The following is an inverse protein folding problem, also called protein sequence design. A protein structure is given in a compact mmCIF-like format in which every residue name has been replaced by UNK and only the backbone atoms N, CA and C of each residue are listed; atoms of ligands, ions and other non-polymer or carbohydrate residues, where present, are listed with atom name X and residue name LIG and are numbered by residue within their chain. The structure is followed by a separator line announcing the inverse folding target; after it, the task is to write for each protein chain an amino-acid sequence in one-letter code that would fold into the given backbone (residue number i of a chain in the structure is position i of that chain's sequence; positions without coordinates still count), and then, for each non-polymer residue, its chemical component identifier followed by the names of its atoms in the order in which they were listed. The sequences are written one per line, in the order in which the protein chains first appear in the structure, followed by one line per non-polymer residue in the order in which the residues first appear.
data_IF_942421308862
#
_entry.id   IF_942421308862
#
_cell.length_a   1.000
_cell.length_b   1.000
_cell.length_c   1.000
_cell.angle_alpha   90.00
_cell.angle_beta   90.00
_cell.angle_gamma   90.00
#
_symmetry.space_group_name_H-M   'P 1'
#
loop_
_entity.id
_entity.type
_entity.pdbx_description
1 polymer ?
#
# COMPACT_ATOMS: atom_id res chain seq x y z
N UNK A 1 -18.54 -2.81 -38.19
CA UNK A 1 -18.77 -3.45 -36.82
C UNK A 1 -17.38 -3.39 -35.26
N UNK A 2 -16.23 -2.45 -36.30
CA UNK A 2 -15.67 -1.75 -35.44
C UNK A 2 -15.57 -0.48 -34.58
N UNK A 3 -16.30 -0.05 -34.61
CA UNK A 3 -16.82 1.62 -33.88
C UNK A 3 -17.94 1.25 -32.59
N UNK A 4 -18.12 -0.03 -32.46
CA UNK A 4 -19.49 -0.57 -31.56
C UNK A 4 -18.54 -0.78 -30.35
N UNK A 5 -17.57 -1.47 -30.57
CA UNK A 5 -16.98 -2.51 -29.70
C UNK A 5 -15.89 -1.34 -29.23
N UNK A 6 -15.28 -0.30 -29.91
CA UNK A 6 -14.46 1.00 -29.98
C UNK A 6 -15.14 1.77 -28.91
N UNK A 7 -16.60 1.81 -28.72
CA UNK A 7 -17.21 2.81 -27.78
C UNK A 7 -17.62 1.94 -26.66
N UNK A 8 -17.83 0.82 -26.85
CA UNK A 8 -17.82 0.02 -25.49
C UNK A 8 -16.73 -0.45 -24.58
N UNK A 9 -15.22 -0.07 -25.44
CA UNK A 9 -13.99 0.40 -24.39
C UNK A 9 -13.73 1.47 -23.78
N UNK A 10 -14.18 2.56 -24.13
CA UNK A 10 -13.83 3.85 -24.32
C UNK A 10 -15.35 4.04 -23.02
N UNK A 11 -16.37 3.73 -23.10
CA UNK A 11 -16.95 3.63 -22.02
C UNK A 11 -17.22 2.95 -20.42
N UNK A 12 -16.44 1.77 -20.31
CA UNK A 12 -15.76 0.95 -19.47
C UNK A 12 -14.16 1.57 -19.42
N UNK A 13 -13.59 2.56 -20.22
CA UNK A 13 -12.43 3.17 -19.55
C UNK A 13 -13.19 4.37 -18.67
N UNK A 14 -14.12 5.27 -19.23
CA UNK A 14 -14.59 6.39 -18.28
C UNK A 14 -15.22 5.51 -16.70
N UNK A 15 -15.77 4.34 -17.01
CA UNK A 15 -16.58 4.01 -15.89
C UNK A 15 -15.08 3.81 -14.78
N UNK A 16 -13.99 3.50 -14.98
CA UNK A 16 -13.54 3.35 -14.30
C UNK A 16 -13.10 4.30 -12.83
N UNK A 17 -13.44 5.66 -13.08
CA UNK A 17 -12.90 6.68 -11.90
C UNK A 17 -14.59 7.25 -11.67
N UNK A 18 -14.68 8.14 -10.53
CA UNK A 18 -15.95 9.03 -10.11
C UNK A 18 -15.97 10.06 -11.83
N UNK A 19 -15.04 10.28 -11.44
CA UNK A 19 -14.74 11.59 -12.84
C UNK A 19 -15.46 11.58 -14.46
N UNK A 20 -14.82 10.31 -14.47
CA UNK A 20 -15.35 10.03 -15.98
C UNK A 20 -16.51 9.08 -16.19
N UNK A 21 -17.57 8.47 -14.43
CA UNK A 21 -18.65 8.05 -14.55
C UNK A 21 -19.69 9.20 -15.27
N UNK A 22 -19.21 10.70 -14.55
CA UNK A 22 -19.83 11.92 -14.44
C UNK A 22 -20.04 12.36 -15.85
N UNK A 23 -18.63 12.58 -16.81
CA UNK A 23 -18.94 12.40 -18.49
C UNK A 23 -19.46 11.78 -18.92
N UNK A 24 -19.51 10.29 -18.50
CA UNK A 24 -20.72 9.58 -19.52
C UNK A 24 -21.66 9.61 -18.81
N UNK A 25 -22.22 10.20 -18.24
CA UNK A 25 -23.53 10.30 -17.79
C UNK A 25 -24.25 11.67 -18.51
N UNK A 26 -23.08 12.64 -18.13
CA UNK A 26 -23.21 14.18 -19.15
C UNK A 26 -23.70 13.37 -20.41
N UNK A 27 -22.48 13.11 -21.47
CA UNK A 27 -22.47 12.97 -22.72
C UNK A 27 -23.69 12.00 -23.03
N UNK A 28 -24.16 10.91 -22.05
CA UNK A 28 -25.46 10.16 -22.40
C UNK A 28 -26.85 11.31 -22.34
N UNK A 29 -26.90 12.07 -21.40
CA UNK A 29 -28.23 12.72 -21.26
C UNK A 29 -28.33 13.87 -22.58
N UNK A 30 -26.83 14.78 -22.64
CA UNK A 30 -26.65 15.20 -23.61
C UNK A 30 -27.44 14.83 -25.26
N UNK A 31 -26.84 13.52 -25.78
CA UNK A 31 -27.19 12.64 -26.31
C UNK A 31 -28.56 12.57 -26.63
N UNK A 32 -29.29 11.77 -25.73
CA UNK A 32 -30.68 11.52 -25.59
C UNK A 32 -31.52 12.94 -25.59
N UNK A 33 -31.42 14.22 -25.02
CA UNK A 33 -31.79 15.41 -25.19
C UNK A 33 -31.82 15.70 -26.64
N UNK A 34 -30.73 15.40 -27.21
CA UNK A 34 -30.17 15.96 -28.45
C UNK A 34 -31.21 15.06 -29.75
N UNK A 35 -31.45 14.39 -29.76
CA UNK A 35 -31.94 12.46 -30.12
C UNK A 35 -33.48 12.91 -30.16
N UNK A 36 -33.95 12.85 -28.75
CA UNK A 36 -35.42 13.36 -28.28
C UNK A 36 -36.12 14.43 -29.36
N UNK A 37 -34.96 16.02 -28.73
CA UNK A 37 -35.78 17.05 -29.21
C UNK A 37 -35.51 17.07 -30.84
N UNK A 38 -34.64 16.35 -31.62
CA UNK A 38 -34.23 16.14 -32.47
C UNK A 38 -34.98 15.45 -33.93
N UNK A 39 -35.23 14.37 -33.25
CA UNK A 39 -36.13 13.35 -33.78
C UNK A 39 -37.60 13.35 -33.79
N UNK A 40 -38.59 14.45 -33.06
CA UNK A 40 -39.77 14.80 -32.70
C UNK A 40 -39.71 16.56 -32.57
N UNK A 41 -39.53 17.06 -34.21
CA UNK A 41 -39.86 18.31 -34.41
C UNK A 41 -41.60 18.49 -34.37
N UNK A 42 -42.44 17.65 -33.87
CA UNK A 42 -43.85 18.30 -33.11
C UNK A 42 -44.07 18.13 -31.58
N UNK A 43 -42.91 18.34 -30.96
CA UNK A 43 -43.21 18.40 -29.79
C UNK A 43 -43.89 20.29 -29.05
N UNK A 44 -45.13 20.07 -28.56
CA UNK A 44 -45.43 21.07 -27.98
C UNK A 44 -44.46 21.82 -26.99
N UNK A 45 -45.32 23.09 -27.17
CA UNK A 45 -44.04 23.97 -26.07
C UNK A 45 -44.21 23.45 -25.30
N UNK A 46 -45.30 23.04 -24.18
CA UNK A 46 -45.34 22.83 -23.02
C UNK A 46 -44.80 21.43 -22.38
N UNK A 47 -44.39 20.45 -23.08
CA UNK A 47 -43.52 19.50 -23.75
C UNK A 47 -41.87 19.62 -23.58
N UNK A 48 -41.74 20.72 -24.17
CA UNK A 48 -40.32 21.12 -24.79
C UNK A 48 -39.38 21.96 -23.74
N UNK A 49 -40.27 22.78 -22.46
CA UNK A 49 -40.18 23.50 -21.83
C UNK A 49 -39.14 22.73 -20.67
N UNK A 50 -40.21 21.61 -20.22
CA UNK A 50 -38.98 20.55 -18.58
C UNK A 50 -37.81 20.04 -19.43
N UNK A 51 -37.72 19.53 -20.79
CA UNK A 51 -36.63 19.16 -21.15
C UNK A 51 -35.37 19.92 -21.28
N UNK A 52 -35.89 21.52 -21.87
CA UNK A 52 -35.04 22.50 -22.03
C UNK A 52 -34.51 22.98 -20.78
N UNK A 53 -35.49 23.04 -19.38
CA UNK A 53 -35.01 23.51 -17.89
C UNK A 53 -34.18 22.08 -17.23
N UNK A 54 -34.23 20.53 -17.70
CA UNK A 54 -33.74 20.01 -17.38
C UNK A 54 -32.29 19.87 -17.97
N UNK A 55 -32.34 20.27 -19.26
CA UNK A 55 -30.70 20.41 -19.90
C UNK A 55 -29.79 21.18 -19.27
N UNK A 56 -30.41 22.67 -18.84
CA UNK A 56 -29.45 23.29 -18.43
C UNK A 56 -29.45 23.42 -16.93
N UNK A 57 -30.81 22.89 -15.78
CA UNK A 57 -30.37 22.68 -14.22
C UNK A 57 -29.58 21.39 -14.10
N UNK A 58 -29.71 20.50 -14.70
CA UNK A 58 -29.04 18.96 -14.59
C UNK A 58 -27.48 19.16 -14.89
N UNK A 59 -26.37 19.85 -15.36
CA UNK A 59 -25.52 20.05 -15.16
C UNK A 59 -24.82 21.25 -13.93
N UNK A 60 -25.48 22.06 -13.92
CA UNK A 60 -25.39 22.66 -12.39
C UNK A 60 -25.53 22.20 -11.06
N UNK A 61 -26.56 21.27 -11.16
CA UNK A 61 -26.82 20.38 -9.82
C UNK A 61 -25.88 19.25 -9.76
N UNK A 62 -25.54 18.80 -10.94
CA UNK A 62 -24.04 17.99 -10.43
C UNK A 62 -23.02 18.17 -10.27
N UNK A 63 -22.65 19.46 -10.97
CA UNK A 63 -21.83 20.04 -10.64
C UNK A 63 -21.83 20.69 -9.00
N UNK A 64 -22.58 21.04 -8.82
CA UNK A 64 -22.95 21.45 -7.14
C UNK A 64 -22.54 20.52 -6.24
N UNK A 65 -23.30 19.13 -6.26
CA UNK A 65 -23.16 17.75 -5.76
C UNK A 65 -21.53 17.05 -5.69
N UNK A 66 -20.89 17.34 -7.17
CA UNK A 66 -20.19 17.14 -7.08
C UNK A 66 -19.23 17.66 -6.62
N UNK A 67 -19.14 19.18 -6.18
CA UNK A 67 -18.51 20.10 -5.66
C UNK A 67 -18.24 20.65 -4.14
N UNK A 68 -19.70 19.49 -3.60
CA UNK A 68 -19.74 19.73 -2.52
C UNK A 68 -19.44 18.40 -2.09
N UNK A 69 -19.53 17.11 -2.61
CA UNK A 69 -19.02 15.72 -2.01
C UNK A 69 -17.18 15.81 -2.60
N UNK A 70 -16.55 16.48 -3.44
CA UNK A 70 -15.22 16.46 -3.68
C UNK A 70 -14.85 17.42 -2.59
N UNK A 71 -15.49 18.73 -2.17
CA UNK A 71 -14.99 19.40 -0.88
C UNK A 71 -15.39 19.18 0.82
N UNK A 72 -16.18 17.63 0.55
CA UNK A 72 -16.08 16.72 2.26
C UNK A 72 -15.10 15.78 2.27
N UNK A 73 -14.75 15.00 0.70
CA UNK A 73 -14.08 14.03 0.84
C UNK A 73 -12.92 13.90 0.15
N UNK A 74 -12.26 14.96 0.07
CA UNK A 74 -10.79 14.87 -1.04
C UNK A 74 -10.17 13.76 -0.83
N UNK A 75 -9.79 13.20 0.69
CA UNK A 75 -8.67 12.14 0.75
C UNK A 75 -9.43 10.70 0.05
N UNK A 76 -10.08 10.76 -0.68
CA UNK A 76 -10.56 9.54 -0.79
C UNK A 76 -10.92 9.48 -2.97
N UNK A 77 -10.61 10.43 -2.98
CA UNK A 77 -11.00 11.25 -4.90
C UNK A 77 -10.25 10.54 -5.75
N UNK A 78 -8.53 10.38 -5.42
CA UNK A 78 -7.22 10.43 -6.06
C UNK A 78 -7.19 8.85 -5.42
N UNK A 79 -7.23 7.75 -6.92
CA UNK A 79 -6.57 7.05 -6.78
C UNK A 79 -5.27 6.93 -6.75
N UNK A 80 -4.18 6.41 -5.45
CA UNK A 80 -2.43 5.90 -5.50
C UNK A 80 -2.20 6.20 -6.93
N UNK A 81 -2.79 6.01 -8.13
CA UNK A 81 -2.31 5.94 -9.35
C UNK A 81 -2.41 7.11 -10.34
N UNK A 82 -3.31 8.19 -9.76
CA UNK A 82 -3.56 9.73 -10.50
C UNK A 82 -2.78 10.59 -9.93
N UNK A 83 -1.77 10.50 -8.61
CA UNK A 83 -0.77 11.27 -8.33
C UNK A 83 0.56 11.33 -9.13
N UNK A 84 0.36 12.25 -10.27
CA UNK A 84 1.27 12.59 -11.29
C UNK A 84 2.98 12.85 -9.87
N UNK A 85 3.37 11.47 -10.39
CA UNK A 85 4.61 11.00 -9.59
C UNK A 85 5.72 10.47 -10.32
N UNK A 86 5.89 11.19 -11.08
CA UNK A 86 7.21 10.88 -12.58
C UNK A 86 8.30 10.63 -11.62
N UNK A 87 8.46 10.74 -10.32
CA UNK A 87 9.27 10.25 -9.47
C UNK A 87 9.31 9.22 -8.52
N UNK A 88 8.02 8.89 -8.30
CA UNK A 88 7.81 7.16 -7.34
C UNK A 88 8.06 6.36 -8.47
N UNK A 89 7.55 6.38 -9.97
CA UNK A 89 7.52 5.49 -10.95
C UNK A 89 9.09 5.00 -11.11
N UNK A 90 9.65 5.97 -11.45
CA UNK A 90 11.35 5.86 -11.65
C UNK A 90 11.82 5.12 -10.16
N UNK A 91 11.37 5.89 -9.31
CA UNK A 91 12.02 4.89 -8.10
C UNK A 91 11.32 3.69 -7.67
N UNK A 92 10.01 3.26 -8.27
CA UNK A 92 9.71 1.94 -8.23
C UNK A 92 9.98 1.33 -9.12
N UNK A 93 10.74 1.50 -10.33
CA UNK A 93 11.08 0.72 -11.21
C UNK A 93 12.37 0.24 -10.82
N UNK A 94 13.41 1.22 -10.12
CA UNK A 94 14.97 1.03 -9.45
C UNK A 94 14.74 0.34 -8.21
N UNK A 95 13.77 0.26 -7.56
CA UNK A 95 13.78 -0.32 -6.54
C UNK A 95 13.12 -1.97 -7.07
N UNK A 96 12.33 -2.53 -7.93
CA UNK A 96 11.97 -3.30 -8.49
C UNK A 96 13.28 -4.01 -9.03
N UNK A 97 13.94 -3.52 -9.69
CA UNK A 97 15.26 -4.47 -10.52
C UNK A 97 15.76 -4.46 -9.26
N UNK A 98 16.18 -3.40 -8.24
CA UNK A 98 17.15 -4.45 -7.12
C UNK A 98 16.48 -4.96 -6.23
N UNK A 99 15.27 -5.33 -6.15
CA UNK A 99 14.59 -6.18 -4.97
C UNK A 99 14.66 -7.67 -5.64
N UNK A 100 14.59 -7.72 -7.80
CA UNK A 100 14.98 -9.03 -8.33
C UNK A 100 16.09 -9.37 -8.15
N UNK A 101 17.55 -8.39 -7.68
CA UNK A 101 18.50 -8.46 -7.88
C UNK A 101 19.04 -9.47 -6.14
N UNK A 102 18.11 -8.44 -5.32
CA UNK A 102 18.22 -8.69 -4.16
C UNK A 102 17.38 -9.75 -3.18
N UNK A 103 16.20 -10.44 -4.30
CA UNK A 103 15.43 -11.71 -4.15
C UNK A 103 16.64 -12.51 -4.52
N UNK A 104 16.43 -12.64 -5.65
CA UNK A 104 17.80 -14.42 -6.66
C UNK A 104 18.74 -14.04 -5.44
N UNK A 105 19.63 -13.70 -5.46
CA UNK A 105 20.70 -13.30 -4.02
C UNK A 105 20.72 -13.84 -2.90
N UNK A 106 19.26 -14.09 -2.70
CA UNK A 106 18.91 -14.05 -1.15
C UNK A 106 18.14 -15.66 -1.02
N UNK A 107 17.67 -15.77 -2.45
CA UNK A 107 17.39 -17.15 -2.86
C UNK A 107 18.91 -18.15 -3.26
N UNK A 108 19.76 -17.57 -3.70
CA UNK A 108 20.79 -18.21 -4.16
C UNK A 108 21.36 -18.88 -3.27
N UNK A 109 21.29 -18.10 -1.98
CA UNK A 109 22.28 -17.96 -0.38
C UNK A 109 21.21 -19.17 0.22
N UNK A 110 19.71 -19.05 0.32
CA UNK A 110 19.09 -20.24 0.48
C UNK A 110 18.92 -21.37 0.41
N UNK A 111 18.79 -21.39 -1.00
CA UNK A 111 19.32 -22.58 -1.96
C UNK A 111 20.79 -23.79 -1.47
N UNK A 112 21.86 -22.49 -1.42
CA UNK A 112 23.50 -22.96 -0.54
C UNK A 112 23.03 -23.71 0.36
N UNK A 113 22.53 -23.13 1.57
CA UNK A 113 21.88 -23.33 3.23
C UNK A 113 21.32 -24.73 2.41
N UNK A 114 19.98 -24.61 2.06
CA UNK A 114 19.18 -25.71 2.21
C UNK A 114 19.92 -26.80 1.71
N UNK A 115 20.67 -27.07 0.57
CA UNK A 115 21.89 -28.24 -0.08
C UNK A 115 22.99 -28.79 0.85
N UNK A 116 23.52 -27.51 1.61
CA UNK A 116 24.62 -28.03 2.98
C UNK A 116 23.71 -28.84 3.87
N UNK A 117 22.93 -28.67 4.19
CA UNK A 117 21.93 -29.02 5.21
C UNK A 117 21.40 -30.25 4.63
N UNK A 118 20.73 -30.75 3.84
CA UNK A 118 20.30 -31.63 3.27
C UNK A 118 21.46 -32.86 3.00
N UNK A 119 23.02 -32.05 2.58
CA UNK A 119 23.89 -32.90 2.08
C UNK A 119 24.41 -33.56 4.22
N UNK A 120 24.48 -32.56 4.61
CA UNK A 120 24.88 -32.47 6.14
C UNK A 120 23.58 -34.45 7.11
N UNK A 121 22.23 -33.92 6.24
CA UNK A 121 21.45 -34.64 6.89
C UNK A 121 21.24 -36.29 6.29
N UNK A 122 21.75 -35.86 5.23
CA UNK A 122 22.00 -37.19 4.75
C UNK A 122 22.72 -38.57 4.80
N UNK A 123 23.54 -37.41 5.57
CA UNK A 123 25.09 -38.43 6.03
C UNK A 123 24.57 -38.99 7.54
N UNK A 124 23.80 -38.96 8.20
CA UNK A 124 23.06 -38.72 9.53
C UNK A 124 21.50 -40.29 9.54
N UNK A 125 21.72 -40.67 8.97
CA UNK A 125 20.54 -41.83 8.48
C UNK A 125 19.25 -41.16 9.15
N UNK A 126 18.69 -39.94 9.35
CA UNK A 126 17.63 -39.73 9.79
C UNK A 126 16.41 -39.90 8.97
N UNK A 127 15.15 -40.20 9.74
CA UNK A 127 13.85 -40.38 8.64
C UNK A 127 13.79 -38.84 8.09
N UNK A 128 12.96 -39.43 6.72
CA UNK A 128 13.01 -38.23 5.74
C UNK A 128 11.46 -36.94 6.52
N UNK A 129 10.62 -37.15 7.55
CA UNK A 129 9.72 -36.46 8.39
C UNK A 129 10.63 -35.43 8.89
N UNK A 130 11.37 -36.21 9.86
CA UNK A 130 12.52 -35.38 10.63
C UNK A 130 13.00 -34.25 9.73
N UNK A 131 13.82 -34.81 8.74
CA UNK A 131 14.37 -33.72 7.75
C UNK A 131 14.03 -32.77 7.50
N UNK A 132 12.17 -32.64 6.93
CA UNK A 132 11.53 -31.69 6.40
C UNK A 132 11.20 -30.98 7.22
N UNK A 133 10.59 -31.28 8.27
CA UNK A 133 10.44 -30.49 10.07
C UNK A 133 11.64 -29.60 10.47
N UNK A 134 13.19 -29.91 10.78
CA UNK A 134 13.92 -29.42 10.15
C UNK A 134 14.33 -28.24 9.79
N UNK A 135 14.42 -28.63 8.01
CA UNK A 135 14.76 -27.58 7.33
C UNK A 135 14.03 -26.67 7.24
N UNK A 136 12.62 -26.71 7.27
CA UNK A 136 11.58 -25.55 7.73
C UNK A 136 11.29 -24.81 8.43
N UNK A 137 11.83 -25.63 9.92
CA UNK A 137 12.39 -24.69 10.89
C UNK A 137 13.31 -23.82 10.59
N UNK A 138 14.52 -24.27 9.93
CA UNK A 138 15.62 -23.64 9.90
C UNK A 138 15.91 -22.67 8.49
N UNK A 139 14.81 -22.99 7.55
CA UNK A 139 14.23 -21.64 6.80
C UNK A 139 13.82 -20.45 7.56
N UNK A 140 12.64 -20.85 7.96
CA UNK A 140 11.83 -20.08 8.68
C UNK A 140 12.69 -19.17 9.90
N UNK A 141 13.70 -19.52 10.50
CA UNK A 141 14.70 -18.77 11.32
C UNK A 141 15.45 -17.88 10.24
N UNK A 142 16.02 -18.17 9.02
CA UNK A 142 17.04 -17.75 8.42
C UNK A 142 16.14 -16.39 7.57
N UNK A 143 14.59 -16.53 7.41
CA UNK A 143 14.14 -15.88 6.65
C UNK A 143 12.97 -15.11 7.66
N UNK A 144 13.06 -15.15 8.92
CA UNK A 144 12.27 -14.03 10.00
C UNK A 144 13.13 -13.25 10.83
N UNK A 145 12.04 -12.32 11.16
CA UNK A 145 13.12 -11.47 12.50
C UNK A 145 12.06 -11.55 13.42
N UNK A 146 12.19 -10.84 14.63
CA UNK A 146 11.86 -10.53 15.76
C UNK A 146 11.45 -9.15 15.88
N UNK A 147 9.98 -8.50 16.52
CA UNK A 147 9.83 -7.53 17.26
C UNK A 147 9.79 -7.50 18.50
N UNK A 148 10.44 -7.47 19.58
CA UNK A 148 10.06 -7.69 21.15
C UNK A 148 9.72 -6.22 21.38
N UNK A 149 8.26 -6.49 21.96
CA UNK A 149 7.42 -5.10 22.82
C UNK A 149 7.20 -5.62 24.02
N UNK A 150 8.10 -6.89 25.03
CA UNK A 150 7.87 -7.03 25.84
C UNK A 150 8.19 -6.25 27.13
N UNK A 151 8.98 -5.00 26.75
CA UNK A 151 9.38 -4.43 27.82
C UNK A 151 8.66 -2.90 27.85
N UNK A 152 8.23 -2.98 26.59
CA UNK A 152 7.34 -1.35 26.42
C UNK A 152 5.38 -2.01 26.67
N UNK A 153 5.24 -2.96 26.87
CA UNK A 153 4.05 -3.33 26.90
C UNK A 153 4.06 -3.33 28.03
N UNK A 154 5.03 -4.16 28.72
CA UNK A 154 4.57 -5.06 29.96
C UNK A 154 4.00 -6.33 29.98
N UNK A 155 3.73 -6.94 29.02
CA UNK A 155 3.18 -8.29 28.89
C UNK A 155 3.80 -9.49 28.07
N UNK A 156 3.79 -10.88 28.64
CA UNK A 156 5.26 -11.79 28.14
C UNK A 156 4.69 -11.62 26.77
N UNK A 157 3.57 -11.73 26.40
CA UNK A 157 3.22 -12.37 25.56
C UNK A 157 3.75 -11.12 23.65
N UNK A 158 4.04 -10.37 24.18
CA UNK A 158 4.54 -8.99 22.91
C UNK A 158 5.40 -9.68 22.49
N UNK A 159 5.61 -10.55 21.52
CA UNK A 159 6.61 -10.77 20.52
C UNK A 159 5.82 -11.11 19.57
N UNK A 160 6.06 -10.28 18.39
CA UNK A 160 6.09 -10.88 17.09
C UNK A 160 7.21 -11.05 15.99
N UNK A 161 6.89 -12.49 15.43
CA UNK A 161 7.65 -12.52 14.53
C UNK A 161 7.20 -12.44 12.98
N UNK A 162 7.89 -12.44 12.34
CA UNK A 162 7.53 -11.87 10.78
C UNK A 162 8.45 -12.32 9.97
N UNK A 163 7.92 -12.76 8.68
CA UNK A 163 9.38 -12.96 7.90
C UNK A 163 9.44 -11.49 7.22
N UNK A 164 10.68 -11.52 6.74
CA UNK A 164 11.26 -10.23 5.90
C UNK A 164 10.98 -10.09 5.10
N UNK A 165 10.29 -11.22 3.84
CA UNK A 165 9.38 -10.54 2.79
C UNK A 165 8.32 -9.88 3.01
N UNK A 166 7.44 -10.15 4.21
CA UNK A 166 6.18 -9.52 4.71
C UNK A 166 6.07 -8.04 4.71
N UNK A 167 7.55 -7.14 4.47
CA UNK A 167 7.49 -6.11 4.10
C UNK A 167 8.30 -5.21 3.51
N UNK A 168 7.97 -4.34 2.18
CA UNK A 168 8.36 -4.08 1.26
C UNK A 168 9.19 -2.75 2.11
N UNK A 169 8.95 -1.66 2.56
CA UNK A 169 9.19 -0.43 3.19
C UNK A 169 9.07 -0.55 4.66
N UNK A 170 10.39 -0.10 5.62
CA UNK A 170 10.35 0.29 6.69
C UNK A 170 8.76 1.23 7.00
N UNK A 171 8.09 2.18 6.21
CA UNK A 171 6.77 2.32 6.56
C UNK A 171 5.83 1.43 7.20
N UNK A 172 5.87 0.65 6.00
CA UNK A 172 5.10 -0.84 5.91
C UNK A 172 5.34 -2.05 7.09
N UNK A 173 6.44 -1.54 7.74
CA UNK A 173 6.83 -2.46 9.29
C UNK A 173 6.40 -1.86 10.25
N UNK A 174 6.50 -0.18 10.52
CA UNK A 174 6.44 0.86 11.36
C UNK A 174 4.96 0.47 11.76
N UNK A 175 4.05 0.47 10.29
CA UNK A 175 2.51 0.88 10.75
C UNK A 175 2.25 -0.88 11.62
N UNK A 176 2.48 -1.57 10.92
CA UNK A 176 2.19 -2.90 11.51
C UNK A 176 2.44 -3.14 12.66
N UNK A 177 3.48 -2.79 13.34
CA UNK A 177 4.28 -2.70 14.58
C UNK A 177 3.07 -1.72 15.64
N UNK A 178 3.16 -0.38 14.91
CA UNK A 178 2.32 0.30 15.20
C UNK A 178 0.51 -0.13 15.93
N UNK A 179 0.25 -1.07 15.14
CA UNK A 179 -1.32 -1.64 15.01
C UNK A 179 -1.16 -2.42 16.45
N UNK A 180 0.01 -3.37 16.32
CA UNK A 180 -0.02 -3.82 17.81
C UNK A 180 0.21 -3.34 19.14
N UNK A 181 0.58 -1.88 18.94
CA UNK A 181 1.29 -0.85 20.03
C UNK A 181 -0.08 0.11 20.08
N UNK A 182 -1.15 0.30 19.55
CA UNK A 182 -1.75 1.48 19.42
C UNK A 182 -3.18 1.52 20.63
N UNK A 183 -2.56 0.71 21.25
CA UNK A 183 -3.22 0.89 22.72
C UNK A 183 -2.24 1.98 23.64
N UNK A 184 -0.96 1.50 23.48
CA UNK A 184 -0.05 2.53 24.41
C UNK A 184 0.18 3.86 23.54
N UNK A 185 0.52 3.85 22.58
CA UNK A 185 0.86 4.87 21.70
C UNK A 185 0.17 5.37 20.82
N UNK A 186 0.13 6.74 20.35
CA UNK A 186 -0.85 7.52 19.41
C UNK A 186 -0.41 7.43 17.75
N UNK A 187 -0.87 7.69 17.19
CA UNK A 187 -0.58 7.55 15.37
C UNK A 187 -0.07 8.92 15.26
N UNK A 188 1.42 8.12 13.98
CA UNK A 188 2.46 9.00 13.73
C UNK A 188 3.09 9.78 14.65
N UNK A 189 3.39 8.63 15.65
CA UNK A 189 4.91 9.41 16.97
C UNK A 189 6.04 7.90 16.80
N UNK A 190 6.67 7.53 15.93
CA UNK A 190 7.53 6.93 15.60
C UNK A 190 8.37 7.81 15.49
N UNK A 191 9.74 7.93 16.41
CA UNK A 191 10.85 8.45 16.96
C UNK A 191 10.59 9.45 17.87
N UNK A 192 9.69 9.71 18.87
CA UNK A 192 9.05 10.54 19.47
C UNK A 192 8.01 9.93 20.97
N UNK A 193 6.94 8.78 20.91
CA UNK A 193 7.17 8.25 21.77
C UNK A 193 7.16 6.33 22.00
N UNK A 194 7.61 5.75 20.61
CA UNK A 194 8.68 4.89 20.56
C UNK A 194 9.60 4.81 19.42
N UNK A 195 10.50 3.83 19.13
CA UNK A 195 11.20 3.59 18.58
C UNK A 195 11.70 2.23 18.40
N UNK A 196 11.89 1.47 17.11
CA UNK A 196 12.66 0.06 17.16
C UNK A 196 14.07 0.15 17.28
N UNK A 197 14.67 -0.30 18.26
CA UNK A 197 16.55 -0.49 18.67
C UNK A 197 16.37 -1.83 17.61
N UNK A 198 17.62 -1.96 17.20
CA UNK A 198 18.00 -3.20 17.31
C UNK A 198 18.87 -4.20 18.02
N UNK A 199 18.61 -5.35 18.46
CA UNK A 199 19.34 -5.36 19.94
C UNK A 199 21.26 -5.97 19.76
N UNK A 200 20.99 -6.49 18.92
CA UNK A 200 22.52 -7.06 18.24
C UNK A 200 23.48 -6.04 18.27
N UNK A 201 23.30 -4.21 17.65
CA UNK A 201 23.80 -3.43 17.19
C UNK A 201 23.81 -2.16 18.28
N UNK A 202 22.64 -2.65 18.99
CA UNK A 202 22.45 -1.30 19.53
C UNK A 202 21.93 -0.02 19.35
N UNK A 203 21.92 0.11 17.83
CA UNK A 203 21.44 1.28 16.94
C UNK A 203 19.76 1.30 17.01
N UNK A 204 19.65 2.56 16.52
CA UNK A 204 18.16 2.74 16.55
C UNK A 204 17.80 2.83 15.31
N UNK A 205 16.87 2.00 15.11
CA UNK A 205 16.25 2.31 13.44
C UNK A 205 15.31 4.00 13.19
N UNK A 206 16.19 4.62 12.51
CA UNK A 206 15.85 6.06 12.07
C UNK A 206 14.67 6.14 11.16
N UNK A 207 13.56 6.46 11.06
CA UNK A 207 12.69 6.66 10.16
C UNK A 207 13.28 8.13 9.10
N UNK A 208 12.58 8.04 8.58
CA UNK A 208 12.40 9.38 7.46
C UNK A 208 11.77 10.79 8.33
N UNK A 209 11.25 10.75 9.22
CA UNK A 209 10.68 11.58 10.35
C UNK A 209 11.45 11.67 11.03
N UNK A 210 12.63 11.10 11.82
CA UNK A 210 13.29 11.12 12.49
C UNK A 210 14.83 12.09 11.60
N UNK A 211 14.98 11.64 10.18
CA UNK A 211 16.04 12.56 9.39
C UNK A 211 15.42 13.49 9.19
N UNK A 212 14.04 13.87 8.81
CA UNK A 212 13.44 15.64 8.68
C UNK A 212 13.46 15.96 9.73
N UNK A 213 13.45 15.61 11.16
CA UNK A 213 12.86 16.29 11.82
C UNK A 213 11.36 16.87 11.98
N UNK A 214 10.46 16.22 11.36
CA UNK A 214 8.90 16.69 10.91
C UNK A 214 8.59 16.07 12.01
N UNK A 215 7.55 17.36 12.00
CA UNK A 215 6.91 17.79 13.41
C UNK A 215 5.73 16.09 14.10
N UNK A 216 5.10 15.30 15.23
CA UNK A 216 4.75 14.35 15.71
C UNK A 216 3.26 14.65 14.81
N UNK A 217 2.90 13.63 14.79
CA UNK A 217 0.61 13.21 14.34
C UNK A 217 0.75 13.68 12.78
N UNK A 218 1.92 14.13 12.02
CA UNK A 218 1.86 14.35 10.46
C UNK A 218 2.10 12.88 9.80
N UNK A 219 1.22 12.91 8.99
CA UNK A 219 1.65 11.69 7.99
C UNK A 219 2.78 11.45 7.76
N UNK A 220 3.48 10.60 7.44
CA UNK A 220 4.49 10.33 6.76
C UNK A 220 5.62 9.36 6.61
N UNK A 221 5.69 8.35 5.20
CA UNK A 221 5.17 7.34 4.74
C UNK A 221 7.24 7.31 4.82
N UNK A 222 8.12 6.33 4.70
CA UNK A 222 9.58 5.75 4.85
C UNK A 222 9.39 5.15 4.19
N UNK A 223 9.91 5.24 2.48
CA UNK A 223 9.84 4.09 1.43
C UNK A 223 11.08 3.57 1.29
N UNK A 224 12.33 3.48 2.64
CA UNK A 224 13.67 2.60 2.32
C UNK A 224 13.15 1.47 2.73
N UNK A 225 13.72 0.52 2.16
CA UNK A 225 13.68 -0.80 2.04
C UNK A 225 14.13 -1.49 3.52
N UNK A 226 13.57 -2.87 3.85
CA UNK A 226 14.40 -2.78 5.80
C UNK A 226 15.87 -3.19 5.36
N UNK A 227 16.27 -3.77 4.62
CA UNK A 227 17.67 -4.08 4.30
C UNK A 227 18.69 -2.41 4.26
N UNK A 228 18.25 -1.34 3.48
CA UNK A 228 18.47 -0.05 3.49
C UNK A 228 19.04 0.39 5.06
N UNK A 229 17.62 0.08 6.18
CA UNK A 229 18.11 0.58 7.24
C UNK A 229 18.65 -0.38 8.00
N UNK A 230 19.14 -1.28 7.64
CA UNK A 230 19.84 -2.19 8.66
C UNK A 230 19.34 -3.66 9.42
N UNK A 231 18.05 -3.10 9.00
CA UNK A 231 16.86 -4.80 9.25
C UNK A 231 17.55 -5.96 8.42
N UNK A 232 17.81 -7.29 9.33
CA UNK A 232 17.77 -8.18 8.29
C UNK A 232 17.23 -9.37 8.94
N UNK A 233 16.93 -10.68 8.07
CA UNK A 233 16.94 -11.85 9.01
C UNK A 233 17.98 -12.30 10.19
N UNK A 234 16.86 -12.93 11.48
CA UNK A 234 17.47 -13.54 12.21
C UNK A 234 18.03 -12.01 13.05
N UNK A 235 17.48 -10.44 13.28
CA UNK A 235 17.73 -9.76 13.84
C UNK A 235 16.55 -9.54 14.86
N UNK A 236 16.96 -9.25 16.22
CA UNK A 236 15.75 -9.02 17.12
C UNK A 236 15.63 -6.99 17.32
N UNK A 237 14.71 -6.85 16.77
CA UNK A 237 13.92 -5.12 17.20
C UNK A 237 13.77 -5.21 18.69
N UNK A 238 14.15 -4.34 19.37
CA UNK A 238 13.16 -4.14 20.76
C UNK A 238 12.50 -2.94 20.21
N UNK A 239 11.33 -2.99 20.77
CA UNK A 239 10.50 -1.63 20.93
C UNK A 239 11.05 -1.02 22.27
N UNK A 240 10.87 0.62 22.42
CA UNK A 240 11.47 1.56 23.43
C UNK A 240 11.30 2.26 23.42
N UNK A 241 10.74 3.52 24.43
CA UNK A 241 11.16 4.73 24.17
C UNK A 241 12.19 5.28 23.39
N UNK A 242 12.31 6.60 22.84
CA UNK A 242 13.17 6.85 22.33
C UNK A 242 14.59 7.88 23.29
N UNK A 243 15.44 7.27 23.19
CA UNK A 243 16.49 7.95 23.84
C UNK A 243 16.25 9.68 24.20
N UNK A 244 16.74 9.57 25.45
CA UNK A 244 16.39 11.70 25.46
C UNK A 244 17.59 12.46 24.89
#
# INVERSE_FOLDING_TARGET
MSDISSFGATAKGLAKNPIGIIALFIVLIYGFAALTLGFNPKLEFWERVPLVWFLVLFPVAVLALFGWLVSQHHEKLYAPSDFRTDDIFLKKSQISEKREADFQASNEELDRKILEIVNRLSKEQLEPEKIAKQVAKEVKDATTFIVDGRAFLGRPDAVFTYPIAAFETLGALTDEVYFKLSKSVRPFQYGTTWVLRNESTGDVIRTLRMLTATPPGQPLTDIRTLREVGIHPGNTLVVEPPPC
#
